data_IF_918977782627
#
_entry.id   IF_918977782627
#
_cell.length_a   1.000
_cell.length_b   1.000
_cell.length_c   1.000
_cell.angle_alpha   90.00
_cell.angle_beta   90.00
_cell.angle_gamma   90.00
#
_symmetry.space_group_name_H-M   'P 1'
#
loop_
_entity.id
_entity.type
_entity.pdbx_description
1 polymer ?
#
# COMPACT_ATOMS: atom_id res chain seq x y z
N UNK A 1 10.64 -44.93 21.58
CA UNK A 1 11.31 -45.69 20.70
C UNK A 1 11.06 -46.45 19.60
N UNK A 2 11.64 -46.03 18.33
CA UNK A 2 10.65 -46.83 17.53
C UNK A 2 11.69 -48.03 17.30
N UNK A 3 10.83 -49.22 16.92
CA UNK A 3 11.68 -50.60 16.83
C UNK A 3 11.43 -51.46 15.69
N UNK A 4 12.05 -52.27 15.48
CA UNK A 4 11.73 -53.27 14.26
C UNK A 4 10.74 -54.06 14.14
N UNK A 5 9.71 -54.36 13.37
CA UNK A 5 8.63 -55.76 13.95
C UNK A 5 9.29 -56.73 14.06
N UNK A 6 10.67 -57.59 13.83
CA UNK A 6 11.02 -58.56 14.18
C UNK A 6 11.60 -58.18 16.15
N UNK A 7 11.44 -57.12 16.09
CA UNK A 7 12.15 -56.42 17.47
C UNK A 7 11.52 -57.44 18.93
N UNK A 8 12.35 -58.48 19.76
CA UNK A 8 11.90 -58.44 21.06
C UNK A 8 12.02 -57.34 22.23
N UNK A 9 10.61 -57.31 22.56
CA UNK A 9 10.08 -56.28 23.05
C UNK A 9 10.90 -56.61 24.67
N UNK A 10 10.73 -58.09 24.83
CA UNK A 10 11.38 -57.98 26.25
C UNK A 10 12.73 -58.36 26.50
N UNK A 11 13.19 -58.77 25.39
CA UNK A 11 14.55 -57.75 25.63
C UNK A 11 15.24 -56.89 25.75
N UNK A 12 14.58 -56.04 24.88
CA UNK A 12 15.05 -54.91 25.19
C UNK A 12 14.15 -54.34 26.45
N UNK A 13 12.92 -54.58 27.25
CA UNK A 13 12.75 -54.01 28.33
C UNK A 13 13.49 -54.28 29.32
N UNK A 14 14.28 -55.74 29.60
CA UNK A 14 15.11 -56.39 30.19
C UNK A 14 16.59 -55.50 30.35
N UNK A 15 17.06 -55.32 29.12
CA UNK A 15 18.17 -54.13 29.21
C UNK A 15 17.97 -53.06 29.70
N UNK A 16 16.85 -52.35 29.61
CA UNK A 16 16.44 -51.11 30.50
C UNK A 16 16.53 -51.30 31.69
N UNK A 17 16.21 -52.88 32.11
CA UNK A 17 15.64 -52.94 33.57
C UNK A 17 17.10 -53.35 34.37
N UNK A 18 18.12 -54.17 33.71
CA UNK A 18 19.83 -54.30 34.30
C UNK A 18 20.07 -53.19 34.11
N UNK A 19 20.24 -51.51 33.61
CA UNK A 19 20.71 -50.29 34.28
C UNK A 19 19.74 -49.71 35.21
N UNK A 20 18.08 -49.74 35.23
CA UNK A 20 17.62 -48.87 35.86
C UNK A 20 16.25 -49.96 36.07
N UNK A 21 16.56 -50.45 36.99
CA UNK A 21 15.84 -51.57 37.84
C UNK A 21 14.24 -51.11 38.03
N UNK A 22 14.22 -50.01 38.26
CA UNK A 22 12.51 -48.79 38.50
C UNK A 22 11.99 -48.64 37.18
N UNK A 23 12.44 -48.73 36.19
CA UNK A 23 12.09 -48.13 34.78
C UNK A 23 10.47 -48.93 34.57
N UNK A 24 10.07 -48.06 34.27
CA UNK A 24 8.52 -48.61 33.91
C UNK A 24 8.06 -48.46 32.38
N UNK A 25 7.75 -49.68 31.36
CA UNK A 25 7.29 -49.54 30.50
C UNK A 25 5.65 -48.73 30.24
N UNK A 26 5.48 -47.62 29.41
CA UNK A 26 4.24 -46.69 29.53
C UNK A 26 3.29 -46.62 28.02
N UNK A 27 4.01 -47.53 27.40
CA UNK A 27 3.44 -47.15 25.63
C UNK A 27 4.13 -49.04 25.41
N UNK A 28 3.54 -49.73 24.53
CA UNK A 28 3.69 -50.68 23.70
C UNK A 28 3.27 -50.92 22.44
N UNK A 29 3.93 -50.72 21.26
CA UNK A 29 2.98 -50.78 20.43
C UNK A 29 3.92 -51.40 19.18
N UNK A 30 3.41 -51.83 18.40
CA UNK A 30 3.55 -52.72 17.22
C UNK A 30 5.18 -52.00 16.94
N UNK A 31 5.36 -50.91 16.64
CA UNK A 31 6.47 -49.74 16.20
C UNK A 31 7.00 -49.10 16.96
N UNK A 32 6.64 -48.87 17.81
CA UNK A 32 7.19 -47.88 18.88
C UNK A 32 6.98 -48.40 20.72
N UNK A 33 8.13 -48.21 21.41
CA UNK A 33 8.22 -48.98 23.00
C UNK A 33 8.39 -47.25 23.51
N UNK A 34 7.68 -47.30 24.79
CA UNK A 34 7.79 -46.42 25.49
C UNK A 34 8.19 -46.25 26.83
N UNK A 35 9.53 -45.34 27.59
CA UNK A 35 10.14 -46.23 28.89
C UNK A 35 9.66 -44.98 30.06
N UNK A 36 9.30 -44.88 30.97
CA UNK A 36 9.09 -43.93 32.20
C UNK A 36 10.64 -44.14 32.87
N UNK A 37 11.71 -43.97 33.24
CA UNK A 37 12.99 -43.88 33.68
C UNK A 37 12.89 -42.82 35.22
N UNK A 38 12.85 -43.46 36.63
CA UNK A 38 12.76 -42.08 37.22
C UNK A 38 13.78 -41.71 37.54
N UNK A 39 14.04 -39.87 37.97
CA UNK A 39 15.32 -39.53 38.59
C UNK A 39 16.31 -39.46 39.38
N UNK A 40 15.64 -40.20 40.21
CA UNK A 40 16.74 -41.16 41.50
C UNK A 40 17.77 -41.80 40.41
N UNK A 41 18.20 -42.67 39.31
CA UNK A 41 19.47 -43.01 38.93
C UNK A 41 20.02 -42.67 37.53
N UNK A 42 20.29 -41.23 37.83
CA UNK A 42 20.59 -40.22 36.10
C UNK A 42 22.04 -40.94 35.79
N UNK A 43 22.88 -41.49 37.01
CA UNK A 43 23.98 -41.84 37.18
C UNK A 43 24.35 -42.65 36.22
N UNK A 44 23.48 -43.65 35.91
CA UNK A 44 23.04 -45.18 35.20
C UNK A 44 22.79 -45.01 33.80
N UNK A 45 22.42 -43.46 33.38
CA UNK A 45 21.44 -43.12 31.79
C UNK A 45 22.87 -43.18 31.02
N UNK A 46 24.13 -42.88 31.13
CA UNK A 46 25.00 -42.75 29.70
C UNK A 46 25.45 -44.23 29.33
N UNK A 47 25.29 -45.49 30.54
CA UNK A 47 25.56 -46.45 30.41
C UNK A 47 24.39 -47.08 29.77
N UNK A 48 23.29 -47.06 30.07
CA UNK A 48 21.90 -46.84 29.45
C UNK A 48 22.35 -46.99 27.74
N UNK A 49 22.30 -45.49 27.70
CA UNK A 49 21.89 -45.17 26.39
C UNK A 49 23.21 -45.72 25.78
N UNK A 50 24.63 -46.24 25.83
CA UNK A 50 25.42 -46.54 25.20
C UNK A 50 25.54 -47.79 24.90
N UNK A 51 24.36 -48.70 26.01
CA UNK A 51 24.11 -50.25 25.39
C UNK A 51 22.87 -49.97 24.30
N UNK A 52 21.94 -48.99 24.60
CA UNK A 52 20.93 -48.85 23.36
C UNK A 52 21.47 -48.29 22.11
N UNK A 53 22.63 -47.42 21.94
CA UNK A 53 22.94 -47.32 20.89
C UNK A 53 23.66 -48.36 19.95
N UNK A 54 24.27 -49.32 20.81
CA UNK A 54 24.81 -50.78 20.19
C UNK A 54 23.83 -51.67 19.45
N UNK A 55 22.47 -51.74 19.61
CA UNK A 55 21.46 -52.13 19.06
C UNK A 55 20.71 -51.33 18.25
N UNK A 56 20.81 -50.07 18.04
CA UNK A 56 20.55 -49.41 16.91
C UNK A 56 20.84 -49.71 15.55
N UNK A 57 19.65 -50.06 14.56
CA UNK A 57 20.11 -50.80 13.75
C UNK A 57 19.83 -52.22 13.34
N UNK A 58 19.83 -53.09 14.12
CA UNK A 58 19.50 -54.17 14.55
C UNK A 58 18.21 -54.36 14.96
N UNK A 59 17.62 -53.87 16.15
CA UNK A 59 16.32 -53.93 16.40
C UNK A 59 15.94 -52.30 17.48
N UNK A 60 16.27 -51.57 17.16
CA UNK A 60 16.03 -49.99 17.26
C UNK A 60 16.46 -49.67 15.88
N UNK A 61 15.54 -48.52 15.56
CA UNK A 61 15.57 -48.08 13.93
C UNK A 61 15.76 -46.52 14.50
N UNK A 62 15.16 -45.56 15.88
CA UNK A 62 15.56 -44.79 16.46
C UNK A 62 14.82 -44.77 17.94
N UNK A 63 15.98 -43.65 18.82
CA UNK A 63 15.31 -43.51 20.21
C UNK A 63 15.25 -42.64 20.60
N UNK A 64 15.11 -41.61 21.30
CA UNK A 64 14.64 -39.84 21.45
C UNK A 64 14.37 -40.16 23.14
N UNK A 65 15.43 -39.16 23.80
CA UNK A 65 15.26 -38.82 25.26
C UNK A 65 14.33 -37.88 25.70
N UNK A 66 13.39 -37.47 26.37
CA UNK A 66 12.72 -36.52 26.78
C UNK A 66 12.83 -36.14 28.24
N UNK A 67 12.97 -34.69 28.63
CA UNK A 67 12.62 -34.73 30.45
C UNK A 67 10.88 -34.60 30.27
N UNK A 68 10.30 -34.96 30.92
CA UNK A 68 8.72 -34.96 31.20
C UNK A 68 8.54 -33.75 32.43
N UNK A 69 8.31 -32.56 31.53
CA UNK A 69 8.13 -31.12 32.12
C UNK A 69 6.55 -31.35 33.03
N UNK A 70 6.19 -30.32 33.64
CA UNK A 70 4.58 -30.40 34.46
C UNK A 70 3.72 -30.06 32.76
N UNK A 71 3.81 -29.59 32.02
CA UNK A 71 3.33 -29.45 31.27
C UNK A 71 2.65 -30.77 30.17
N UNK A 72 3.55 -31.30 30.48
CA UNK A 72 4.03 -33.07 29.79
C UNK A 72 2.46 -33.54 30.73
N UNK A 73 3.05 -33.64 31.62
CA UNK A 73 2.22 -34.04 32.93
C UNK A 73 0.47 -33.90 32.76
N UNK A 74 0.61 -32.27 32.75
CA UNK A 74 -0.70 -31.95 32.92
C UNK A 74 -1.69 -32.40 31.28
N UNK A 75 -1.01 -32.29 30.31
CA UNK A 75 -2.01 -32.90 29.58
C UNK A 75 -2.15 -34.58 29.34
N UNK A 76 -1.39 -35.29 30.03
CA UNK A 76 -1.46 -36.07 29.70
C UNK A 76 -2.68 -36.55 30.65
N UNK A 77 -2.70 -35.65 31.74
CA UNK A 77 -4.00 -35.80 32.85
C UNK A 77 -5.59 -35.70 32.26
N UNK A 78 -5.41 -34.87 31.27
CA UNK A 78 -6.83 -33.85 30.39
C UNK A 78 -7.01 -35.03 29.42
N UNK A 79 -5.82 -35.84 28.70
CA UNK A 79 -6.22 -36.78 27.40
C UNK A 79 -6.41 -38.41 28.41
N UNK A 80 -5.89 -38.29 29.52
CA UNK A 80 -6.61 -39.54 30.13
C UNK A 80 -8.15 -39.59 30.77
N UNK A 81 -8.07 -38.04 30.95
CA UNK A 81 -9.81 -37.61 31.39
C UNK A 81 -10.75 -37.94 29.93
N UNK A 82 -10.08 -37.95 29.25
CA UNK A 82 -10.73 -37.61 27.70
C UNK A 82 -11.38 -39.65 27.51
N UNK A 83 -10.69 -40.07 28.22
CA UNK A 83 -10.74 -41.58 27.59
C UNK A 83 -11.97 -42.20 27.93
N UNK A 84 -12.21 -41.78 30.00
CA UNK A 84 -13.18 -42.62 30.67
C UNK A 84 -14.61 -41.78 30.68
N UNK A 85 -14.63 -40.64 29.88
CA UNK A 85 -15.72 -39.66 29.60
C UNK A 85 -16.15 -39.83 28.38
N UNK A 86 -17.36 -40.73 27.71
CA UNK A 86 -17.96 -40.24 27.25
C UNK A 86 -19.16 -39.95 27.61
N UNK A 87 -19.72 -38.77 26.72
CA UNK A 87 -20.97 -38.18 26.99
C UNK A 87 -21.52 -37.18 27.80
N UNK A 88 -22.51 -36.10 27.79
CA UNK A 88 -22.46 -34.76 28.20
C UNK A 88 -21.06 -33.72 28.54
N UNK A 89 -21.18 -33.15 27.39
CA UNK A 89 -21.84 -31.79 27.78
C UNK A 89 -21.45 -30.40 28.65
N UNK A 90 -21.11 -29.41 28.27
CA UNK A 90 -21.06 -27.99 28.62
C UNK A 90 -20.02 -27.54 29.99
N UNK A 91 -19.07 -27.04 29.76
CA UNK A 91 -18.94 -25.47 30.55
C UNK A 91 -19.13 -25.81 32.18
N UNK A 92 -18.71 -26.80 32.84
CA UNK A 92 -18.70 -26.61 34.15
C UNK A 92 -17.42 -25.65 34.81
N UNK A 93 -17.61 -23.91 35.19
CA UNK A 93 -16.43 -23.09 35.43
C UNK A 93 -17.06 -23.39 37.05
N UNK A 94 -15.67 -23.45 37.72
CA UNK A 94 -15.06 -23.38 39.10
C UNK A 94 -13.89 -23.67 39.53
N UNK A 95 -13.05 -23.13 40.20
CA UNK A 95 -12.80 -21.26 41.30
C UNK A 95 -11.57 -21.78 41.40
N UNK A 96 -11.08 -20.39 41.87
CA UNK A 96 -10.40 -20.21 43.28
C UNK A 96 -9.21 -19.26 42.76
N UNK A 97 -8.87 -18.01 43.14
CA UNK A 97 -9.24 -17.31 44.76
C UNK A 97 -7.56 -16.94 44.72
N UNK A 98 -6.98 -16.17 45.52
CA UNK A 98 -6.44 -15.20 46.31
C UNK A 98 -6.41 -13.74 46.35
N UNK A 99 -7.25 -13.19 47.25
CA UNK A 99 -7.11 -12.58 48.45
C UNK A 99 -6.37 -11.13 48.23
N UNK A 100 -7.68 -10.32 49.12
CA UNK A 100 -7.14 -9.45 50.38
C UNK A 100 -8.40 -8.82 51.05
N UNK A 101 -7.97 -8.66 51.99
CA UNK A 101 -8.71 -8.39 53.52
C UNK A 101 -9.13 -7.11 53.52
N UNK A 102 -10.43 -6.50 53.63
CA UNK A 102 -10.72 -5.13 55.02
C UNK A 102 -11.98 -5.71 54.53
N UNK A 103 -12.57 -5.69 55.79
CA UNK A 103 -13.97 -5.52 56.33
C UNK A 103 -14.38 -3.95 56.49
N UNK A 104 -15.66 -4.04 56.00
CA UNK A 104 -17.35 -3.41 56.69
C UNK A 104 -18.31 -3.57 55.49
N UNK A 105 -19.48 -4.20 56.95
CA UNK A 105 -21.01 -4.40 56.42
C UNK A 105 -21.00 -2.70 56.41
N UNK A 106 -22.53 -2.43 56.41
CA UNK A 106 -23.31 -3.01 56.61
C UNK A 106 -24.83 -3.41 56.00
N UNK A 107 -25.26 -5.23 56.26
CA UNK A 107 -26.81 -5.39 56.04
C UNK A 107 -27.59 -3.94 55.46
N UNK A 108 -28.28 -4.13 54.31
CA UNK A 108 -29.66 -3.71 54.41
C UNK A 108 -30.47 -4.01 53.24
N UNK A 109 -31.25 -4.44 53.10
CA UNK A 109 -32.71 -4.78 51.95
C UNK A 109 -32.53 -5.58 51.23
N UNK A 110 -32.37 -6.53 51.42
CA UNK A 110 -32.95 -7.83 50.12
C UNK A 110 -34.67 -7.76 50.58
N UNK A 111 -35.33 -7.18 50.11
CA UNK A 111 -37.14 -7.20 49.96
C UNK A 111 -37.86 -6.23 49.73
N UNK A 112 -37.71 -6.06 48.44
CA UNK A 112 -39.82 -5.75 48.20
C UNK A 112 -39.59 -5.55 46.64
N UNK A 113 -40.02 -6.93 46.44
CA UNK A 113 -40.79 -7.28 45.29
C UNK A 113 -41.85 -6.46 45.18
N UNK A 114 -41.87 -5.13 44.43
CA UNK A 114 -42.91 -4.87 43.87
C UNK A 114 -43.85 -5.55 42.06
N UNK A 115 -44.71 -6.74 42.49
CA UNK A 115 -45.65 -6.61 41.32
C UNK A 115 -46.29 -5.72 41.06
N UNK A 116 -45.95 -4.70 40.35
CA UNK A 116 -46.78 -3.59 39.13
C UNK A 116 -46.59 -4.63 38.25
N UNK A 117 -48.02 -4.60 37.23
CA UNK A 117 -47.98 -4.67 35.91
C UNK A 117 -47.84 -3.90 34.76
N UNK A 118 -47.11 -3.61 33.98
CA UNK A 118 -47.26 -2.97 32.62
C UNK A 118 -45.83 -3.41 31.67
N UNK A 119 -46.39 -3.06 30.61
CA UNK A 119 -46.37 -4.27 29.28
C UNK A 119 -44.72 -5.07 29.41
N UNK A 120 -44.63 -5.78 28.45
CA UNK A 120 -43.90 -6.42 27.98
C UNK A 120 -42.58 -5.30 26.92
N UNK A 121 -41.88 -4.66 27.98
CA UNK A 121 -40.99 -3.89 27.35
C UNK A 121 -40.13 -4.57 26.39
N UNK A 122 -40.32 -4.70 25.19
CA UNK A 122 -39.70 -4.23 24.24
C UNK A 122 -38.23 -5.18 23.74
N UNK A 123 -37.97 -5.96 23.01
CA UNK A 123 -36.77 -6.90 23.11
C UNK A 123 -35.77 -5.93 22.74
N UNK A 124 -36.13 -4.23 21.98
CA UNK A 124 -35.16 -3.62 21.08
C UNK A 124 -34.36 -2.63 22.08
N UNK A 125 -35.06 -2.41 23.23
CA UNK A 125 -34.58 -1.52 24.34
C UNK A 125 -33.16 -2.36 25.50
N UNK A 126 -33.94 -3.67 25.30
CA UNK A 126 -32.78 -4.55 26.13
C UNK A 126 -31.71 -4.88 25.12
N UNK A 127 -31.77 -5.66 23.98
CA UNK A 127 -30.53 -5.38 22.91
C UNK A 127 -29.98 -4.22 22.71
N UNK A 128 -30.53 -3.10 22.75
CA UNK A 128 -29.67 -2.12 22.55
C UNK A 128 -28.48 -1.78 23.99
N UNK A 129 -28.89 -2.17 25.10
CA UNK A 129 -28.25 -2.51 26.40
C UNK A 129 -27.13 -3.39 26.23
N UNK A 130 -27.79 -4.47 25.43
CA UNK A 130 -26.82 -5.74 25.80
C UNK A 130 -25.58 -5.10 24.33
N UNK A 131 -25.48 -4.84 23.25
CA UNK A 131 -25.21 -4.27 22.33
C UNK A 131 -24.08 -3.46 23.30
N UNK A 132 -24.39 -2.03 23.88
CA UNK A 132 -23.40 -1.36 24.37
C UNK A 132 -22.73 -2.14 25.10
N UNK A 133 -23.10 -2.94 26.62
CA UNK A 133 -22.77 -3.43 27.17
C UNK A 133 -21.47 -4.47 26.47
N UNK A 134 -21.52 -4.80 24.99
CA UNK A 134 -20.50 -6.14 24.37
C UNK A 134 -19.59 -5.00 23.61
N UNK A 135 -20.05 -3.50 23.33
CA UNK A 135 -19.30 -2.34 22.90
C UNK A 135 -18.40 -1.99 23.41
N UNK A 136 -18.62 -1.81 24.98
CA UNK A 136 -18.01 -1.37 26.19
C UNK A 136 -16.63 -2.56 26.16
N UNK A 137 -17.69 -3.67 26.61
CA UNK A 137 -16.37 -4.78 26.66
C UNK A 137 -15.13 -4.86 25.48
N UNK A 138 -16.00 -4.85 24.08
CA UNK A 138 -14.74 -5.13 23.07
C UNK A 138 -13.95 -3.64 22.85
N UNK A 139 -14.52 -2.43 23.47
CA UNK A 139 -14.08 -1.04 23.09
C UNK A 139 -12.80 -1.14 24.50
N UNK A 140 -12.91 -1.70 25.70
CA UNK A 140 -11.88 -1.44 26.49
C UNK A 140 -10.53 -2.65 26.48
N UNK A 141 -11.28 -3.84 25.81
CA UNK A 141 -10.15 -4.92 24.77
C UNK A 141 -9.62 -4.06 24.07
N UNK A 142 -9.59 -3.33 22.87
CA UNK A 142 -9.04 -1.98 22.28
C UNK A 142 -8.40 -1.58 22.34
N UNK A 143 -8.83 -0.83 23.79
CA UNK A 143 -7.43 0.23 24.50
C UNK A 143 -6.45 -0.80 25.22
N UNK A 144 -7.04 -1.89 26.18
CA UNK A 144 -5.85 -2.98 26.15
C UNK A 144 -4.88 -3.22 25.15
N UNK A 145 -5.47 -3.47 23.74
CA UNK A 145 -4.83 -4.36 23.49
C UNK A 145 -4.26 -2.93 22.10
N UNK A 146 -4.06 -2.17 22.55
CA UNK A 146 -3.76 -0.49 21.81
C UNK A 146 -2.38 -0.66 20.95
N UNK A 147 -1.72 -1.85 21.75
CA UNK A 147 -0.18 -1.61 21.22
C UNK A 147 -0.34 -2.60 19.68
N UNK A 148 -0.73 -3.66 19.53
CA UNK A 148 -1.55 -4.36 18.46
C UNK A 148 -1.84 -3.63 17.26
N UNK A 149 -3.02 -2.73 17.85
CA UNK A 149 -3.65 -2.30 16.65
C UNK A 149 -2.87 -0.64 16.55
N UNK A 150 -1.92 -0.33 17.20
CA UNK A 150 -0.85 0.72 16.50
C UNK A 150 -0.28 0.01 15.80
N UNK A 151 -0.06 -1.14 15.55
CA UNK A 151 1.03 -1.74 14.33
C UNK A 151 0.68 -1.91 13.51
N UNK A 152 -0.66 -2.19 13.64
CA UNK A 152 -1.30 -2.39 12.58
C UNK A 152 -1.40 -1.43 11.34
N UNK A 153 -2.04 -0.24 12.42
CA UNK A 153 -2.13 0.85 11.84
C UNK A 153 -0.67 1.65 11.11
N UNK A 154 0.18 1.60 11.82
CA UNK A 154 1.48 1.55 11.38
C UNK A 154 1.87 0.78 9.94
N UNK A 155 1.61 -0.58 10.19
CA UNK A 155 1.88 -0.84 9.13
C UNK A 155 0.72 -0.52 7.80
N UNK A 156 -0.51 -0.29 8.04
CA UNK A 156 -1.52 0.17 6.78
C UNK A 156 -1.31 1.43 6.56
N UNK A 157 -0.58 2.60 7.45
CA UNK A 157 -0.06 4.18 6.90
C UNK A 157 1.29 3.95 6.20
N UNK A 158 2.18 2.63 6.54
CA UNK A 158 3.03 2.87 5.76
C UNK A 158 3.20 2.38 4.22
N UNK A 159 2.28 1.52 4.05
CA UNK A 159 1.91 1.23 2.33
C UNK A 159 0.63 2.09 2.18
N UNK A 160 0.00 2.70 2.82
CA UNK A 160 -0.91 3.47 1.67
C UNK A 160 -0.73 4.70 1.35
N UNK A 161 0.09 5.08 2.64
CA UNK A 161 1.12 6.66 2.48
C UNK A 161 1.44 6.88 0.70
N UNK A 162 2.83 5.78 0.56
CA UNK A 162 3.04 6.21 -0.74
C UNK A 162 1.91 6.07 -2.15
N UNK A 163 1.00 5.57 -1.73
CA UNK A 163 0.26 5.04 -2.65
C UNK A 163 -0.56 6.74 -3.30
N UNK A 164 -0.83 7.31 -2.09
CA UNK A 164 -1.33 7.98 -1.80
C UNK A 164 -1.11 9.40 -2.50
N UNK A 165 0.72 9.79 -2.14
CA UNK A 165 1.32 10.57 -2.68
C UNK A 165 1.24 9.99 -3.90
N UNK A 166 1.56 9.19 -4.48
CA UNK A 166 1.85 8.96 -6.08
C UNK A 166 0.81 9.41 -6.85
N UNK A 167 -0.73 9.32 -6.83
CA UNK A 167 -1.75 9.54 -6.79
C UNK A 167 -1.48 11.16 -7.20
N UNK A 168 -1.81 12.24 -5.82
CA UNK A 168 -1.99 13.04 -5.80
C UNK A 168 -0.72 13.76 -6.64
N UNK A 169 0.78 13.25 -6.80
CA UNK A 169 1.45 13.98 -7.29
C UNK A 169 1.60 13.83 -8.96
N UNK A 170 0.82 12.37 -9.42
CA UNK A 170 0.19 12.67 -10.85
C UNK A 170 -0.55 13.55 -11.40
N UNK A 171 -1.65 13.53 -10.63
CA UNK A 171 -3.14 14.41 -10.45
C UNK A 171 -2.56 15.95 -10.91
N UNK A 172 -1.37 16.25 -9.68
CA UNK A 172 -0.90 17.84 -9.42
C UNK A 172 -0.10 17.90 -10.41
N UNK A 173 1.03 17.33 -11.23
CA UNK A 173 1.52 16.92 -12.31
C UNK A 173 0.53 17.76 -13.27
N UNK A 174 -0.31 17.20 -13.77
CA UNK A 174 -1.44 16.53 -14.95
C UNK A 174 -2.01 18.19 -14.96
N UNK A 175 -2.70 18.74 -13.93
CA UNK A 175 -3.43 19.96 -13.40
C UNK A 175 -1.97 20.83 -13.72
N UNK A 176 -0.84 20.74 -13.30
CA UNK A 176 -0.03 22.37 -13.52
C UNK A 176 0.47 22.77 -14.85
N UNK A 177 0.32 21.13 -15.48
CA UNK A 177 1.13 21.42 -17.05
C UNK A 177 0.91 21.66 -17.97
N UNK A 178 -0.61 22.19 -17.65
CA UNK A 178 -1.55 22.78 -18.99
C UNK A 178 -1.67 24.24 -18.54
N UNK A 179 -0.90 25.17 -19.73
CA UNK A 179 -0.70 26.42 -19.17
C UNK A 179 -0.99 27.53 -20.96
N UNK A 180 -1.91 28.42 -20.64
CA UNK A 180 -2.37 29.30 -21.61
C UNK A 180 -0.89 29.72 -22.40
N UNK A 181 -0.73 29.27 -24.07
CA UNK A 181 0.50 29.70 -25.32
C UNK A 181 -0.12 31.22 -25.73
N UNK A 182 0.14 32.22 -24.42
CA UNK A 182 0.17 33.26 -24.62
C UNK A 182 1.17 33.97 -25.84
N UNK A 183 0.98 34.98 -26.62
CA UNK A 183 1.74 35.79 -27.46
C UNK A 183 2.95 36.87 -27.06
N UNK A 184 2.70 37.04 -25.41
CA UNK A 184 3.54 38.09 -24.89
C UNK A 184 4.62 36.88 -24.12
N UNK A 185 4.36 35.82 -24.12
CA UNK A 185 5.48 34.71 -23.92
C UNK A 185 7.27 34.86 -24.89
N UNK A 186 6.30 35.37 -26.53
CA UNK A 186 7.39 35.58 -27.49
C UNK A 186 7.82 36.75 -28.52
N UNK A 187 6.69 37.41 -28.18
CA UNK A 187 6.50 39.12 -28.72
C UNK A 187 6.37 39.83 -27.80
N UNK A 188 7.51 41.18 -28.03
CA UNK A 188 6.95 42.46 -26.97
C UNK A 188 6.06 42.85 -27.33
N UNK A 189 5.26 44.27 -26.68
CA UNK A 189 4.40 44.57 -26.46
C UNK A 189 4.66 45.94 -27.14
N UNK A 190 3.44 46.95 -27.78
CA UNK A 190 4.01 48.43 -28.20
C UNK A 190 4.81 49.19 -27.38
N UNK A 191 5.86 49.77 -27.09
CA UNK A 191 6.31 50.51 -26.21
C UNK A 191 7.12 50.05 -25.25
N UNK A 192 6.88 48.95 -24.95
CA UNK A 192 7.71 48.44 -23.83
C UNK A 192 9.50 48.43 -24.00
N UNK A 193 10.51 47.91 -23.34
CA UNK A 193 12.20 48.11 -23.63
C UNK A 193 12.13 47.12 -24.48
N UNK A 194 13.30 47.33 -25.19
CA UNK A 194 14.54 45.74 -25.68
C UNK A 194 14.44 45.30 -24.49
N UNK A 195 14.17 44.18 -24.91
CA UNK A 195 14.68 42.52 -23.92
C UNK A 195 15.07 41.62 -24.38
N UNK A 196 16.40 40.96 -23.93
CA UNK A 196 17.40 39.56 -24.66
C UNK A 196 16.27 38.49 -25.06
N UNK A 197 14.86 38.33 -24.03
CA UNK A 197 14.00 37.10 -24.95
C UNK A 197 12.83 37.27 -26.10
N UNK A 198 12.33 38.58 -25.20
CA UNK A 198 11.53 39.01 -26.19
C UNK A 198 11.63 39.73 -27.70
N UNK A 199 10.98 39.39 -28.89
CA UNK A 199 11.46 39.80 -30.28
C UNK A 199 9.87 40.97 -30.77
N UNK A 200 10.17 41.76 -31.63
CA UNK A 200 9.07 41.71 -32.32
C UNK A 200 8.75 40.71 -33.30
N UNK A 201 7.41 41.19 -33.65
CA UNK A 201 7.02 39.60 -34.71
C UNK A 201 7.14 40.45 -35.81
N UNK A 202 8.27 39.71 -36.87
CA UNK A 202 8.25 40.11 -37.96
C UNK A 202 7.08 39.98 -39.00
N UNK A 203 6.67 40.80 -40.16
CA UNK A 203 6.28 40.57 -41.20
C UNK A 203 6.98 40.56 -42.45
N UNK A 204 6.88 39.70 -43.36
CA UNK A 204 7.68 39.68 -44.78
C UNK A 204 6.73 40.14 -46.17
N UNK A 205 6.37 40.71 -46.34
CA UNK A 205 5.53 41.37 -47.24
C UNK A 205 6.31 41.26 -48.39
N UNK A 206 6.16 39.88 -49.33
CA UNK A 206 6.18 39.52 -51.00
C UNK A 206 4.88 39.89 -51.75
N UNK A 207 3.97 39.99 -51.21
CA UNK A 207 3.01 40.25 -52.34
C UNK A 207 2.44 42.01 -52.86
N UNK A 208 3.19 43.01 -52.55
CA UNK A 208 3.96 43.99 -52.97
C UNK A 208 2.19 45.11 -53.04
N UNK A 209 1.24 44.96 -52.18
CA UNK A 209 0.18 45.32 -51.40
C UNK A 209 0.52 45.65 -50.29
N UNK A 210 -0.12 46.80 -49.90
CA UNK A 210 -0.17 47.00 -48.73
C UNK A 210 -0.64 45.97 -47.55
N UNK A 211 -0.26 45.19 -46.57
CA UNK A 211 -0.68 44.47 -45.78
C UNK A 211 -1.80 45.12 -44.41
N UNK A 212 -1.77 46.90 -44.35
CA UNK A 212 -2.17 47.49 -43.29
C UNK A 212 -3.05 46.84 -42.45
N UNK A 213 -4.43 46.24 -43.11
CA UNK A 213 -5.49 45.39 -42.27
C UNK A 213 -5.35 44.32 -41.57
N UNK A 214 -4.19 43.26 -42.36
CA UNK A 214 -3.16 42.48 -41.31
C UNK A 214 -2.58 43.03 -40.04
N UNK A 215 -1.66 43.90 -40.00
CA UNK A 215 -0.97 44.92 -39.31
C UNK A 215 -1.93 45.42 -38.26
N UNK A 216 -2.90 45.73 -38.87
CA UNK A 216 -3.79 46.93 -37.55
C UNK A 216 -4.40 45.50 -36.47
N UNK A 217 -4.69 43.96 -37.54
CA UNK A 217 -5.54 43.01 -36.66
C UNK A 217 -4.54 42.38 -35.35
N UNK A 218 -3.03 42.32 -35.91
CA UNK A 218 -2.19 41.95 -34.62
C UNK A 218 -1.89 43.02 -34.02
N UNK A 219 -1.63 44.28 -34.28
CA UNK A 219 -1.37 45.15 -33.26
C UNK A 219 -2.06 45.32 -32.55
N UNK A 220 -3.57 45.33 -32.73
CA UNK A 220 -4.66 45.17 -31.60
C UNK A 220 -4.47 44.26 -30.86
N UNK A 221 -3.39 43.24 -31.26
CA UNK A 221 -3.37 42.17 -30.02
C UNK A 221 -2.45 42.72 -28.69
N UNK A 222 -1.74 43.64 -28.86
CA UNK A 222 -0.85 44.29 -27.84
C UNK A 222 0.34 43.47 -27.95
N UNK A 223 0.76 43.34 -29.61
CA UNK A 223 1.92 42.37 -30.13
C UNK A 223 2.81 43.74 -31.48
N UNK A 224 3.90 43.92 -30.81
CA UNK A 224 4.93 45.17 -32.02
C UNK A 224 5.70 44.06 -32.47
N UNK A 225 4.97 45.02 -34.11
CA UNK A 225 5.30 44.28 -34.77
C UNK A 225 6.31 44.91 -36.30
N UNK A 226 7.22 44.32 -37.11
CA UNK A 226 8.34 45.20 -37.76
C UNK A 226 8.11 44.41 -39.32
N UNK A 227 7.76 45.26 -40.06
CA UNK A 227 7.43 45.33 -41.51
C UNK A 227 8.55 45.23 -42.49
N UNK A 228 8.61 44.21 -42.87
CA UNK A 228 9.96 44.08 -44.25
C UNK A 228 9.63 43.80 -45.65
N UNK A 229 9.81 44.83 -46.68
CA UNK A 229 9.31 44.30 -47.98
C UNK A 229 10.75 43.73 -48.21
N UNK A 230 10.41 42.34 -49.39
CA UNK A 230 11.35 42.01 -49.80
C UNK A 230 11.43 40.87 -49.04
N UNK A 231 12.85 39.88 -49.74
CA UNK A 231 12.70 38.65 -49.21
C UNK A 231 13.77 38.15 -47.56
N UNK A 232 13.23 37.80 -46.72
CA UNK A 232 13.72 37.31 -45.42
C UNK A 232 14.34 35.92 -45.74
N UNK A 233 15.73 36.14 -45.16
CA UNK A 233 16.66 34.72 -44.73
C UNK A 233 16.23 34.29 -43.62
N UNK A 234 15.74 33.24 -43.70
CA UNK A 234 15.30 32.17 -42.77
C UNK A 234 16.33 31.74 -41.29
N UNK A 235 17.79 31.87 -41.93
CA UNK A 235 18.57 31.81 -41.07
C UNK A 235 18.37 32.55 -39.93
N UNK A 236 17.92 33.76 -40.22
CA UNK A 236 18.43 35.06 -39.18
C UNK A 236 17.26 34.52 -37.68
N UNK A 237 17.89 34.42 -36.93
CA UNK A 237 17.55 34.34 -35.52
C UNK A 237 17.50 35.64 -34.60
N UNK A 238 17.67 36.63 -35.20
CA UNK A 238 16.99 38.27 -34.79
C UNK A 238 15.10 38.07 -34.19
N UNK A 239 14.74 37.31 -34.83
CA UNK A 239 13.33 37.28 -34.29
C UNK A 239 12.68 35.91 -33.98
N UNK A 240 11.87 35.66 -32.61
CA UNK A 240 11.31 34.65 -32.40
C UNK A 240 10.64 33.91 -33.24
N UNK A 241 9.81 34.89 -34.17
CA UNK A 241 8.82 34.15 -35.10
C UNK A 241 9.05 35.44 -36.37
N UNK A 242 8.28 34.68 -37.10
CA UNK A 242 8.43 35.53 -38.43
C UNK A 242 7.21 35.19 -39.35
N UNK A 243 6.43 35.83 -40.12
CA UNK A 243 5.20 35.18 -41.03
C UNK A 243 5.76 35.93 -42.31
N UNK A 244 5.81 35.56 -43.41
CA UNK A 244 6.07 35.46 -44.61
C UNK A 244 4.06 35.51 -45.17
N UNK A 245 3.99 36.74 -46.08
CA UNK A 245 2.73 36.60 -46.82
C UNK A 245 2.78 36.84 -48.08
N UNK A 246 2.59 35.65 -49.03
CA UNK A 246 2.80 35.14 -50.07
C UNK A 246 1.86 35.65 -51.07
N UNK A 247 1.39 36.04 -52.45
CA UNK A 247 0.22 35.85 -52.95
C UNK A 247 -0.06 34.65 -53.84
N UNK A 248 -1.18 34.20 -53.82
CA UNK A 248 -1.12 32.83 -54.67
C UNK A 248 -2.24 33.15 -55.87
N UNK A 249 -2.07 32.58 -57.07
CA UNK A 249 -2.66 32.82 -58.12
C UNK A 249 -4.20 33.43 -58.46
N UNK A 250 -5.23 33.33 -57.59
CA UNK A 250 -6.49 33.67 -57.32
C UNK A 250 -6.83 34.91 -56.62
N UNK A 251 -6.51 35.56 -55.62
CA UNK A 251 -6.50 36.58 -54.84
C UNK A 251 -6.64 35.47 -53.40
N UNK A 252 -5.76 34.50 -53.11
CA UNK A 252 -5.81 33.91 -52.09
C UNK A 252 -4.69 34.60 -51.35
N UNK A 253 -4.34 34.57 -50.39
CA UNK A 253 -3.12 35.17 -49.15
C UNK A 253 -2.16 33.92 -49.04
N UNK A 254 -0.62 33.55 -49.16
CA UNK A 254 -0.48 32.40 -48.79
C UNK A 254 -0.08 32.62 -47.51
N UNK A 255 0.16 32.14 -46.20
CA UNK A 255 1.21 32.25 -45.08
C UNK A 255 1.93 31.05 -45.00
N UNK A 256 3.13 31.64 -44.70
CA UNK A 256 4.13 30.91 -44.57
C UNK A 256 4.89 30.96 -43.05
N UNK A 257 4.64 30.39 -42.08
CA UNK A 257 5.12 30.60 -40.61
C UNK A 257 6.53 30.08 -40.45
N UNK A 258 7.30 31.19 -39.70
CA UNK A 258 8.94 30.98 -39.42
C UNK A 258 8.67 31.08 -38.09
N UNK A 259 9.39 29.64 -37.28
CA UNK A 259 9.32 29.89 -35.53
C UNK A 259 11.03 29.40 -35.83
N UNK A 260 11.73 30.93 -34.58
CA UNK A 260 12.63 30.70 -34.35
C UNK A 260 12.71 29.03 -33.43
N UNK A 261 13.73 28.10 -33.94
CA UNK A 261 13.85 26.57 -32.78
C UNK A 261 14.07 27.05 -31.62
N UNK A 262 14.37 28.12 -31.11
CA UNK A 262 14.85 28.27 -29.57
C UNK A 262 13.81 28.79 -28.67
N UNK A 263 12.92 29.27 -29.74
CA UNK A 263 11.41 30.05 -28.87
C UNK A 263 10.27 28.47 -29.27
N UNK A 264 10.26 27.67 -27.94
CA UNK A 264 9.25 26.49 -28.06
C UNK A 264 8.09 26.62 -28.28
N UNK A 265 7.12 25.84 -28.46
CA UNK A 265 5.72 26.47 -28.81
C UNK A 265 5.02 27.82 -29.90
N UNK A 266 6.35 27.81 -30.45
CA UNK A 266 5.65 29.52 -31.43
C UNK A 266 4.96 29.00 -32.60
N UNK A 267 5.18 28.10 -33.56
CA UNK A 267 4.05 27.67 -34.24
C UNK A 267 2.77 27.70 -33.91
N UNK A 268 2.13 26.96 -32.93
CA UNK A 268 0.87 26.97 -32.50
C UNK A 268 0.54 28.62 -32.31
N UNK A 269 1.52 29.25 -31.42
CA UNK A 269 1.23 31.06 -30.98
C UNK A 269 0.64 31.62 -32.71
N UNK A 270 1.87 31.47 -33.32
CA UNK A 270 2.04 32.05 -34.37
C UNK A 270 0.53 32.06 -35.84
N UNK A 271 0.25 31.13 -35.61
CA UNK A 271 -1.37 30.37 -36.22
C UNK A 271 -2.17 31.02 -35.25
N UNK A 272 -2.54 31.02 -34.00
CA UNK A 272 -3.36 31.85 -32.87
C UNK A 272 -3.38 33.36 -33.35
N UNK A 273 -2.29 33.90 -33.20
CA UNK A 273 -2.16 35.24 -33.83
C UNK A 273 -2.63 35.10 -35.25
N UNK A 274 -2.43 34.74 -36.40
CA UNK A 274 -3.53 35.22 -37.63
C UNK A 274 -4.60 34.68 -37.65
N UNK A 275 -5.02 33.61 -36.61
CA UNK A 275 -6.60 33.83 -36.31
C UNK A 275 -7.33 34.65 -35.90
N UNK A 276 -6.86 35.32 -35.04
CA UNK A 276 -7.34 36.46 -33.93
C UNK A 276 -7.16 37.49 -34.81
N UNK A 277 -6.33 37.77 -35.46
CA UNK A 277 -6.61 38.95 -36.52
C UNK A 277 -7.31 38.84 -37.46
N UNK A 278 -7.63 38.01 -38.16
CA UNK A 278 -8.89 37.53 -39.35
C UNK A 278 -9.83 37.73 -38.32
N UNK A 279 -10.68 37.53 -37.06
CA UNK A 279 -11.85 37.02 -36.43
C UNK A 279 -12.03 38.82 -36.36
N UNK A 280 -11.03 39.77 -35.87
CA UNK A 280 -11.38 41.43 -36.06
C UNK A 280 -11.22 42.26 -37.24
N UNK A 281 -10.48 41.46 -38.56
CA UNK A 281 -10.79 41.75 -39.72
C UNK A 281 -12.36 41.63 -39.98
N UNK A 282 -13.12 40.84 -39.57
CA UNK A 282 -14.21 40.36 -39.67
C UNK A 282 -15.32 41.21 -38.46
N UNK A 283 -14.61 41.52 -37.67
CA UNK A 283 -15.17 42.59 -36.72
C UNK A 283 -15.83 41.15 -35.49
N UNK A 284 -15.47 40.11 -35.38
CA UNK A 284 -15.73 39.27 -34.34
C UNK A 284 -15.08 40.09 -32.77
N UNK A 285 -15.65 39.72 -32.12
CA UNK A 285 -15.00 40.32 -30.52
C UNK A 285 -14.71 38.83 -29.87
N UNK A 286 -14.89 37.82 -30.54
CA UNK A 286 -14.39 36.34 -29.78
C UNK A 286 -12.76 36.33 -30.42
N UNK A 287 -12.54 35.48 -29.23
CA UNK A 287 -10.56 35.20 -28.83
C UNK A 287 -10.60 33.71 -29.23
N UNK A 288 -9.70 33.09 -29.40
CA UNK A 288 -9.04 32.07 -29.44
C UNK A 288 -8.23 32.02 -29.03
N UNK A 289 -8.14 30.63 -28.00
CA UNK A 289 -6.98 30.61 -27.07
C UNK A 289 -6.42 29.24 -27.60
N UNK A 290 -4.59 29.03 -27.21
CA UNK A 290 -4.12 27.75 -27.52
C UNK A 290 -3.73 27.55 -26.58
N UNK A 291 -3.48 26.56 -25.95
CA UNK A 291 -3.07 25.75 -24.52
C UNK A 291 -1.86 24.71 -25.16
N UNK A 292 -0.57 24.51 -24.27
CA UNK A 292 -0.19 23.36 -24.25
C UNK A 292 -0.68 22.43 -23.52
N UNK A 293 -0.97 21.21 -24.27
CA UNK A 293 -1.60 20.15 -23.44
C UNK A 293 -0.24 18.98 -23.74
N UNK A 294 0.84 18.88 -22.35
CA UNK A 294 1.75 18.09 -22.10
C UNK A 294 1.38 16.37 -22.94
N UNK A 295 1.50 15.60 -24.07
CA UNK A 295 1.54 14.29 -24.34
C UNK A 295 1.54 13.61 -23.00
N UNK A 296 0.47 13.03 -22.25
CA UNK A 296 0.31 11.98 -21.38
C UNK A 296 1.39 11.16 -21.73
N UNK A 297 2.94 10.96 -21.52
CA UNK A 297 3.21 9.48 -21.73
C UNK A 297 2.80 8.81 -20.13
N UNK A 298 1.70 7.86 -20.73
CA UNK A 298 1.35 7.09 -20.05
C UNK A 298 2.21 5.93 -19.97
N UNK A 299 2.86 6.57 -18.49
CA UNK A 299 4.47 5.43 -17.82
C UNK A 299 3.69 4.31 -17.98
N UNK A 300 4.09 3.23 -18.40
CA UNK A 300 3.68 1.82 -18.99
C UNK A 300 3.97 0.90 -17.44
N UNK A 301 2.98 0.99 -16.91
CA UNK A 301 2.52 0.18 -15.90
C UNK A 301 3.58 -0.62 -14.92
N UNK A 302 4.11 0.15 -13.78
CA UNK A 302 4.65 -0.30 -13.14
C UNK A 302 5.55 -1.73 -13.02
N UNK A 303 6.30 -1.75 -14.17
CA UNK A 303 7.06 -3.41 -14.71
C UNK A 303 8.17 -3.53 -13.44
N UNK A 304 7.98 -4.35 -12.45
CA UNK A 304 8.40 -5.42 -11.66
C UNK A 304 8.51 -5.04 -10.34
N UNK A 305 7.96 -5.44 -9.32
CA UNK A 305 8.55 -5.93 -8.01
C UNK A 305 9.61 -6.49 -7.72
N UNK A 306 10.40 -5.55 -8.16
CA UNK A 306 12.12 -6.09 -8.15
C UNK A 306 12.74 -6.18 -6.92
N UNK A 307 11.75 -6.09 -5.68
CA UNK A 307 12.09 -5.93 -4.32
C UNK A 307 12.05 -7.66 -3.77
N UNK A 308 10.68 -7.96 -4.66
CA UNK A 308 10.30 -9.47 -3.70
C UNK A 308 11.32 -10.08 -4.03
N UNK A 309 11.79 -10.40 -5.46
CA UNK A 309 12.88 -11.88 -5.83
C UNK A 309 14.16 -12.15 -5.04
N UNK A 310 14.40 -10.78 -4.78
CA UNK A 310 15.88 -10.41 -3.86
C UNK A 310 15.87 -11.44 -2.50
N UNK A 311 14.86 -11.05 -1.69
CA UNK A 311 15.07 -11.90 -0.51
C UNK A 311 14.25 -13.45 -0.59
N UNK A 312 13.96 -14.13 -1.84
CA UNK A 312 13.62 -15.79 -1.83
C UNK A 312 14.37 -16.46 -2.27
N UNK A 313 15.78 -15.80 -2.91
CA UNK A 313 16.63 -16.45 -3.69
C UNK A 313 17.49 -16.57 -2.42
N UNK A 314 17.68 -16.21 -1.50
CA UNK A 314 18.96 -16.16 -0.40
C UNK A 314 18.55 -17.04 1.42
N UNK A 315 17.21 -17.86 1.27
CA UNK A 315 17.49 -18.86 2.25
C UNK A 315 17.33 -19.93 1.39
#
# INVERSE_FOLDING_TARGET
MQVTPSCDAEAITSLIKQHVSSAKLSTQNVEDLTFTLPFLNMDAFPALFSDLEGHVGRDIVSYGVSITTLDDVFLKLEGEAEIEKGDYGVFAQEQNEEEDHFSSEPEDSILLMSDSGTPTISGLALWRQQVLAVARIRYLKLIHDIKGFRSILLLLVLFILPLVTTIILVDSMHSTNTWELTPQLYFRRPGDRAHRYYSNLLLVNTTGLPIENLVHGITAQDIAVDVLDGPYDENTTAYNGAIEITRGNNTDYGYKIIGNPRAHNILPVLVNIISNSFMRVYNSKERIRVWNDPIVTVSTCLSVPGLLLYHVMRL
#
